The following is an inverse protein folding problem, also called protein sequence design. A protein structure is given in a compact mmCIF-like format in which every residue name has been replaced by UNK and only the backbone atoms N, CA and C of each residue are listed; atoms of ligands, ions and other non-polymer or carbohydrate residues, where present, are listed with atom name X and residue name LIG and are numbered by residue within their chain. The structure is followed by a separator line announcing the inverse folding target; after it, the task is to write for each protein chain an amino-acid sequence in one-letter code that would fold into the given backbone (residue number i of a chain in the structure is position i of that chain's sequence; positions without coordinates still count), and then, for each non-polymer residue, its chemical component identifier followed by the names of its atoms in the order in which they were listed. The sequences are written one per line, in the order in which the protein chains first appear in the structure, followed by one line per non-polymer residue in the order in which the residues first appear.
data_IF_416343391558
#
_entry.id   IF_416343391558
#
_cell.length_a   1.000
_cell.length_b   1.000
_cell.length_c   1.000
_cell.angle_alpha   90.00
_cell.angle_beta   90.00
_cell.angle_gamma   90.00
#
_symmetry.space_group_name_H-M   'P 1'
#
loop_
_entity.id
_entity.type
_entity.pdbx_description
1 polymer ?
#
# COMPACT_ATOMS: atom_id res chain seq x y z
N UNK A 1 -15.64 34.75 76.73
CA UNK A 1 -15.30 34.39 75.02
C UNK A 1 -16.04 33.93 74.50
N UNK A 2 -16.36 35.27 73.71
CA UNK A 2 -17.83 35.26 72.60
C UNK A 2 -17.20 36.16 71.76
N UNK A 3 -16.32 35.74 70.57
CA UNK A 3 -15.64 36.17 69.52
C UNK A 3 -15.08 35.22 68.27
N UNK A 4 -15.91 34.13 68.26
CA UNK A 4 -15.77 33.27 67.42
C UNK A 4 -16.74 33.20 66.60
N UNK A 5 -16.91 33.42 65.03
CA UNK A 5 -17.99 32.98 64.32
C UNK A 5 -18.11 34.01 63.24
N UNK A 6 -18.01 35.92 63.53
CA UNK A 6 -19.04 36.90 62.56
C UNK A 6 -18.00 37.10 61.50
N UNK A 7 -17.25 36.91 61.21
CA UNK A 7 -16.28 37.66 60.10
C UNK A 7 -15.35 36.84 58.80
N UNK A 8 -16.07 36.07 58.82
CA UNK A 8 -15.75 35.15 57.07
C UNK A 8 -17.12 34.53 56.59
N UNK A 9 -18.00 34.98 57.14
CA UNK A 9 -19.15 34.69 55.88
C UNK A 9 -19.76 34.89 54.99
N UNK A 10 -19.90 36.31 54.86
CA UNK A 10 -20.25 36.77 53.46
C UNK A 10 -19.72 36.59 52.04
N UNK A 11 -18.78 35.94 52.05
CA UNK A 11 -17.90 35.61 50.94
C UNK A 11 -18.32 34.00 50.42
N UNK A 12 -18.94 33.16 51.11
CA UNK A 12 -18.63 31.71 50.89
C UNK A 12 -20.12 31.31 49.59
N UNK A 13 -21.08 32.26 49.63
CA UNK A 13 -22.38 32.47 48.99
C UNK A 13 -22.29 32.91 47.37
N UNK A 14 -21.00 33.17 46.85
CA UNK A 14 -20.80 33.54 45.61
C UNK A 14 -19.87 32.85 44.82
N UNK A 15 -19.72 31.71 44.71
CA UNK A 15 -18.62 30.64 44.07
C UNK A 15 -20.19 29.39 43.84
N UNK A 16 -20.88 29.91 43.03
CA UNK A 16 -21.17 28.50 42.21
C UNK A 16 -20.16 27.78 41.48
N UNK A 17 -19.72 26.83 41.58
CA UNK A 17 -18.67 26.67 40.85
C UNK A 17 -19.30 25.83 39.93
N UNK A 18 -19.48 26.94 38.53
CA UNK A 18 -19.61 26.55 37.21
C UNK A 18 -18.60 24.99 36.50
N UNK A 19 -19.53 24.24 36.62
CA UNK A 19 -19.15 22.84 36.46
C UNK A 19 -18.28 23.22 35.22
N UNK A 20 -16.86 23.55 35.19
CA UNK A 20 -15.66 23.23 34.13
C UNK A 20 -15.72 21.92 33.48
N UNK A 21 -15.65 21.13 34.29
CA UNK A 21 -15.48 19.70 34.29
C UNK A 21 -16.27 19.11 33.83
N UNK A 22 -18.17 19.57 33.68
CA UNK A 22 -19.25 19.03 32.82
C UNK A 22 -18.98 19.55 30.99
N UNK A 23 -18.08 20.96 31.40
CA UNK A 23 -17.93 21.49 29.97
C UNK A 23 -16.57 20.88 29.11
N UNK A 24 -15.94 20.42 29.82
CA UNK A 24 -14.25 19.21 29.56
C UNK A 24 -14.91 18.45 29.21
N UNK A 25 -15.22 17.85 29.65
CA UNK A 25 -16.69 15.94 29.14
C UNK A 25 -16.92 16.63 27.69
N UNK A 26 -18.07 17.45 27.97
CA UNK A 26 -18.80 17.75 26.49
C UNK A 26 -17.31 18.04 25.40
N UNK A 27 -16.52 18.78 25.68
CA UNK A 27 -15.42 18.96 24.87
C UNK A 27 -14.76 18.08 24.32
N UNK A 28 -14.47 17.18 25.22
CA UNK A 28 -13.58 15.87 24.86
C UNK A 28 -14.23 14.67 24.04
N UNK A 29 -15.91 14.71 24.20
CA UNK A 29 -17.02 13.88 23.82
C UNK A 29 -16.75 14.64 22.26
N UNK A 30 -17.12 16.13 22.07
CA UNK A 30 -17.29 16.57 20.41
C UNK A 30 -15.73 16.38 19.94
N UNK A 31 -14.56 16.56 20.48
CA UNK A 31 -13.16 15.78 19.71
C UNK A 31 -13.02 14.30 19.47
N UNK A 32 -13.40 13.78 20.18
CA UNK A 32 -13.61 12.23 19.76
C UNK A 32 -14.89 12.43 18.74
N UNK A 33 -16.19 12.93 18.44
CA UNK A 33 -16.90 12.61 17.70
C UNK A 33 -16.77 13.40 16.67
N UNK A 34 -15.56 14.23 16.29
CA UNK A 34 -15.28 14.96 15.04
C UNK A 34 -13.89 14.10 14.76
N UNK A 35 -12.72 14.19 15.49
CA UNK A 35 -11.40 13.74 15.26
C UNK A 35 -11.80 11.43 14.45
N UNK A 36 -12.60 11.05 15.44
CA UNK A 36 -12.47 9.92 14.58
C UNK A 36 -13.49 9.82 13.91
N UNK A 37 -14.65 10.15 13.35
CA UNK A 37 -15.17 9.96 12.06
C UNK A 37 -14.18 10.57 10.73
N UNK A 38 -13.56 11.94 11.31
CA UNK A 38 -12.80 12.76 10.49
C UNK A 38 -11.93 11.81 9.73
N UNK A 39 -10.90 11.08 10.79
CA UNK A 39 -10.38 9.98 10.58
C UNK A 39 -10.26 8.99 9.88
N UNK A 40 -12.03 8.10 10.28
CA UNK A 40 -12.30 7.32 9.11
C UNK A 40 -12.83 7.76 7.85
N UNK A 41 -12.70 8.85 7.65
CA UNK A 41 -13.27 9.55 5.86
C UNK A 41 -12.40 9.29 5.46
N UNK A 42 -11.21 10.22 6.42
CA UNK A 42 -10.09 10.61 5.10
C UNK A 42 -9.53 8.65 4.89
N UNK A 43 -9.10 7.95 6.01
CA UNK A 43 -8.73 6.70 5.80
C UNK A 43 -9.43 5.69 4.72
N UNK A 44 -10.39 6.30 4.24
CA UNK A 44 -11.70 5.26 3.73
C UNK A 44 -11.64 5.76 1.99
N UNK A 45 -11.52 7.29 1.95
CA UNK A 45 -11.80 7.88 0.67
C UNK A 45 -10.43 8.66 0.38
N UNK A 46 -9.31 8.93 1.03
CA UNK A 46 -8.37 9.81 0.89
C UNK A 46 -6.71 8.71 0.68
N UNK A 47 -6.22 8.87 1.77
CA UNK A 47 -5.32 8.29 2.53
C UNK A 47 -4.97 7.05 3.25
N UNK A 48 -4.84 6.16 3.07
CA UNK A 48 -4.98 4.66 4.04
C UNK A 48 -2.93 4.53 4.11
N UNK A 49 -2.51 4.76 5.59
CA UNK A 49 -1.13 3.80 5.76
C UNK A 49 -1.21 2.71 5.58
N UNK A 50 0.12 1.90 5.43
CA UNK A 50 0.13 0.32 5.18
C UNK A 50 1.77 0.48 5.97
N UNK A 51 1.78 -1.04 6.89
CA UNK A 51 3.18 -1.45 6.86
C UNK A 51 3.88 -2.25 6.07
N UNK A 52 4.91 -2.31 6.00
CA UNK A 52 5.47 -3.76 4.87
C UNK A 52 6.34 -4.78 5.73
N UNK A 53 5.37 -6.04 5.63
CA UNK A 53 6.08 -6.82 6.76
C UNK A 53 7.09 -8.07 5.95
N UNK A 54 6.43 -7.98 4.59
CA UNK A 54 7.41 -8.84 3.64
C UNK A 54 8.62 -8.44 2.43
N UNK A 55 9.20 -9.42 1.92
CA UNK A 55 10.31 -9.04 0.98
C UNK A 55 10.24 -9.15 -0.70
N UNK A 56 8.75 -9.14 -0.87
CA UNK A 56 8.45 -9.67 -2.60
C UNK A 56 8.23 -8.38 -3.01
N UNK A 57 8.40 -7.27 -2.30
CA UNK A 57 8.60 -5.90 -3.02
C UNK A 57 10.57 -5.69 -3.12
N UNK A 58 11.24 -5.87 -2.62
CA UNK A 58 12.33 -5.38 -2.22
C UNK A 58 12.93 -5.64 -4.40
N UNK A 59 13.89 -4.75 -4.28
CA UNK A 59 14.04 -3.52 -3.68
C UNK A 59 13.60 -1.89 -3.64
N UNK A 60 12.59 -2.26 -4.41
CA UNK A 60 11.51 -1.16 -3.94
C UNK A 60 10.77 -0.60 -2.92
N UNK A 61 10.44 -2.09 -2.08
CA UNK A 61 10.04 -1.83 -1.03
C UNK A 61 10.79 -2.77 0.31
N UNK A 62 11.16 -2.22 1.24
CA UNK A 62 11.87 -3.50 2.19
C UNK A 62 11.24 -3.46 3.77
N UNK A 63 11.19 -4.64 3.86
CA UNK A 63 10.36 -4.49 5.76
C UNK A 63 10.50 -3.29 6.53
N UNK A 64 9.87 -3.67 7.01
CA UNK A 64 9.62 -2.26 7.92
C UNK A 64 9.39 -0.98 7.08
N UNK A 65 8.74 -0.61 6.04
CA UNK A 65 8.62 0.39 5.54
C UNK A 65 6.94 0.60 5.67
N UNK A 66 6.90 1.98 6.33
CA UNK A 66 5.43 2.67 5.68
C UNK A 66 5.17 3.57 5.03
N UNK A 67 4.25 3.28 4.03
CA UNK A 67 3.53 4.19 3.54
C UNK A 67 2.17 4.26 3.32
N UNK A 68 1.99 5.16 2.34
CA UNK A 68 0.50 5.69 2.26
C UNK A 68 0.24 5.30 0.97
N UNK A 69 -1.37 4.89 0.98
CA UNK A 69 -1.74 4.51 -0.23
C UNK A 69 -3.12 5.41 -0.52
N UNK A 70 -2.97 5.72 -1.66
CA UNK A 70 -3.73 6.72 -2.14
C UNK A 70 -5.02 6.24 -2.85
N UNK A 71 -6.46 6.24 -1.91
CA UNK A 71 -7.64 5.54 -2.19
C UNK A 71 -8.14 5.48 -3.44
N UNK A 72 -8.42 7.23 -3.79
CA UNK A 72 -8.80 7.76 -4.88
C UNK A 72 -8.94 7.83 -5.91
N UNK A 73 -6.92 7.15 -6.03
CA UNK A 73 -6.39 6.99 -7.71
C UNK A 73 -7.28 5.81 -8.23
N UNK A 74 -7.56 5.01 -7.93
CA UNK A 74 -8.68 4.12 -8.87
C UNK A 74 -9.75 4.06 -8.07
N UNK A 75 -10.91 4.75 -7.14
CA UNK A 75 -12.33 4.93 -7.05
C UNK A 75 -12.42 4.53 -6.01
N UNK A 76 -13.53 3.91 -5.22
CA UNK A 76 -13.98 3.31 -4.50
C UNK A 76 -14.64 1.95 -4.90
N UNK A 77 -14.36 1.08 -4.19
CA UNK A 77 -15.16 -0.23 -4.59
C UNK A 77 -15.08 -0.60 -2.84
N UNK A 78 -16.33 -2.11 -3.04
CA UNK A 78 -16.85 -2.76 -1.59
C UNK A 78 -15.28 -2.65 -0.66
N UNK A 79 -13.87 -3.25 -1.13
CA UNK A 79 -13.37 -2.99 -0.66
C UNK A 79 -12.49 -1.66 0.21
N UNK A 80 -12.99 -0.57 -0.66
CA UNK A 80 -12.49 0.90 -0.08
C UNK A 80 -12.93 1.45 1.94
N UNK A 81 -13.95 0.87 1.59
CA UNK A 81 -14.32 1.33 3.59
C UNK A 81 -14.17 -0.28 4.58
N UNK A 82 -13.91 -0.10 5.76
CA UNK A 82 -13.96 -1.09 7.03
C UNK A 82 -15.65 -1.64 6.56
N UNK A 83 -15.61 -2.58 6.97
CA UNK A 83 -16.98 -3.51 7.54
C UNK A 83 -17.23 -3.92 6.12
N UNK A 84 -17.25 -3.34 4.80
CA UNK A 84 -17.94 -3.63 4.09
C UNK A 84 -19.47 -2.43 3.68
N UNK A 85 -19.28 -1.81 4.65
CA UNK A 85 -19.89 -0.11 4.84
C UNK A 85 -20.42 0.33 3.34
N UNK A 86 -19.89 0.03 2.29
CA UNK A 86 -19.98 0.37 1.08
C UNK A 86 -20.57 -0.83 -0.26
N UNK A 87 -21.68 -1.18 0.09
CA UNK A 87 -21.82 -2.35 -0.46
C UNK A 87 -22.21 -2.14 -2.09
N UNK A 88 -21.76 -1.66 -3.07
CA UNK A 88 -21.38 -1.52 -4.24
C UNK A 88 -20.78 -2.17 -5.27
N UNK A 89 -21.40 -2.51 -6.19
CA UNK A 89 -20.73 -3.34 -7.38
C UNK A 89 -19.66 -2.52 -8.11
N UNK A 90 -18.76 -3.39 -8.61
CA UNK A 90 -17.69 -2.98 -9.36
C UNK A 90 -17.07 -1.65 -8.59
N UNK A 91 -16.41 -0.29 -9.09
CA UNK A 91 -15.93 0.76 -9.00
C UNK A 91 -16.68 1.96 -9.25
N UNK A 92 -16.24 2.98 -8.43
CA UNK A 92 -17.31 4.12 -8.70
C UNK A 92 -15.39 5.47 -8.42
N UNK A 93 -15.82 6.51 -9.76
CA UNK A 93 -14.77 7.24 -9.62
C UNK A 93 -13.31 6.71 -9.91
N UNK A 94 -13.25 5.96 -10.20
CA UNK A 94 -11.85 4.92 -10.71
C UNK A 94 -11.62 5.45 -12.09
N UNK A 95 -10.13 5.99 -11.79
CA UNK A 95 -9.11 6.08 -13.05
C UNK A 95 -8.52 4.30 -13.07
N UNK A 96 -8.44 3.79 -14.67
CA UNK A 96 -7.70 2.54 -14.78
C UNK A 96 -6.25 2.79 -14.30
N UNK A 97 -6.03 1.59 -13.95
CA UNK A 97 -4.81 1.79 -13.59
C UNK A 97 -3.43 1.27 -14.48
N UNK A 98 -2.48 2.25 -14.17
CA UNK A 98 -1.42 2.42 -15.40
C UNK A 98 -0.29 1.07 -14.82
N UNK A 99 0.29 0.53 -16.24
CA UNK A 99 1.54 -0.47 -16.34
C UNK A 99 2.52 0.09 -15.24
N UNK A 100 3.26 -0.25 -14.35
CA UNK A 100 4.38 -0.08 -13.62
C UNK A 100 3.75 0.41 -12.42
N UNK A 101 2.59 0.43 -11.82
CA UNK A 101 1.97 0.96 -10.87
C UNK A 101 2.02 0.20 -9.61
N UNK A 102 2.37 0.10 -8.26
CA UNK A 102 2.39 -0.12 -7.08
C UNK A 102 0.93 0.17 -6.25
N UNK A 103 0.79 -1.23 -6.10
CA UNK A 103 -0.73 -1.52 -6.13
C UNK A 103 -1.00 -2.30 -4.80
N UNK A 104 -2.17 -1.58 -3.73
CA UNK A 104 -2.54 -2.34 -2.43
C UNK A 104 -3.60 -2.66 -3.48
N UNK A 105 -4.24 -4.46 -2.77
CA UNK A 105 -5.28 -5.34 -3.48
C UNK A 105 -5.48 -6.57 -2.65
N UNK A 106 -6.86 -6.59 -2.06
CA UNK A 106 -7.36 -7.88 -1.47
C UNK A 106 -6.75 -9.33 -2.19
N UNK A 107 -5.87 -10.27 -1.95
CA UNK A 107 -5.80 -11.11 -2.52
C UNK A 107 -7.09 -12.24 -2.93
N UNK A 108 -7.08 -12.42 -4.02
CA UNK A 108 -8.25 -12.93 -4.71
C UNK A 108 -8.30 -14.21 -3.83
N UNK A 109 -7.85 -15.44 -3.48
CA UNK A 109 -8.02 -16.55 -2.99
C UNK A 109 -8.65 -16.02 -1.62
N UNK A 110 -7.88 -14.88 -0.75
CA UNK A 110 -8.27 -14.97 0.60
C UNK A 110 -8.69 -13.40 0.85
N UNK A 111 -9.72 -12.64 0.06
CA UNK A 111 -9.51 -11.52 0.67
C UNK A 111 -10.13 -10.66 1.46
N UNK A 112 -9.47 -11.31 3.01
CA UNK A 112 -9.32 -10.89 4.43
C UNK A 112 -7.61 -10.32 4.48
N UNK A 113 -6.70 -10.53 3.36
CA UNK A 113 -5.42 -10.53 3.21
C UNK A 113 -5.34 -8.99 1.86
N UNK A 114 -4.11 -8.42 2.59
CA UNK A 114 -4.26 -7.38 1.53
C UNK A 114 -2.36 -7.47 1.15
N UNK A 115 -2.13 -7.30 -0.10
CA UNK A 115 -1.12 -7.71 -0.89
C UNK A 115 -0.39 -6.61 -1.56
N UNK A 116 0.59 -6.43 -2.07
CA UNK A 116 1.20 -5.17 -2.39
C UNK A 116 2.24 -5.95 -3.50
N UNK A 117 1.58 -5.36 -5.06
CA UNK A 117 3.06 -6.03 -6.24
C UNK A 117 2.67 -5.02 -7.29
N UNK A 118 3.42 -4.96 -8.19
CA UNK A 118 3.79 -4.22 -9.21
C UNK A 118 1.91 -4.54 -10.43
N UNK A 119 1.68 -3.56 -11.09
CA UNK A 119 0.60 -3.86 -12.02
C UNK A 119 1.69 -4.47 -12.90
N UNK A 120 2.21 -5.24 -13.95
CA UNK A 120 3.13 -5.39 -15.23
C UNK A 120 1.85 -5.64 -16.36
N UNK A 121 0.70 -6.23 -16.18
CA UNK A 121 -0.26 -7.31 -17.50
C UNK A 121 -1.80 -6.28 -17.01
N UNK A 122 -1.96 -5.73 -18.24
CA UNK A 122 -3.38 -4.75 -18.51
C UNK A 122 -4.87 -5.78 -19.14
N UNK A 123 -5.61 -5.62 -18.66
CA UNK A 123 -6.67 -6.31 -19.46
C UNK A 123 -5.93 -6.41 -21.24
N UNK A 124 -6.43 -7.44 -21.45
CA UNK A 124 -6.00 -8.20 -22.70
C UNK A 124 -4.61 -8.27 -23.28
N UNK A 125 -3.59 -8.29 -22.60
CA UNK A 125 -2.15 -8.40 -22.75
C UNK A 125 -2.09 -9.87 -22.69
N UNK A 126 -1.21 -10.08 -23.09
CA UNK A 126 -0.28 -11.54 -22.91
C UNK A 126 0.82 -11.21 -22.34
N UNK A 127 1.08 -12.34 -21.01
CA UNK A 127 2.14 -12.15 -20.17
C UNK A 127 2.72 -13.52 -19.71
N UNK A 128 4.05 -13.66 -20.36
CA UNK A 128 5.10 -14.84 -20.07
C UNK A 128 5.90 -14.29 -19.56
N UNK A 129 6.52 -15.10 -18.89
CA UNK A 129 7.88 -15.32 -18.20
C UNK A 129 8.72 -16.32 -19.10
N UNK A 130 9.88 -15.92 -19.70
CA UNK A 130 11.10 -16.90 -20.46
C UNK A 130 12.06 -16.71 -19.72
N UNK A 131 13.48 -17.85 -19.38
CA UNK A 131 14.49 -17.41 -19.09
C UNK A 131 14.50 -16.33 -18.13
N UNK A 132 13.60 -16.23 -16.86
CA UNK A 132 13.66 -14.56 -16.18
C UNK A 132 13.58 -13.40 -16.82
N UNK A 133 13.47 -13.74 -18.39
CA UNK A 133 12.44 -12.03 -18.80
C UNK A 133 10.86 -11.83 -18.99
N UNK A 134 10.08 -10.88 -18.50
CA UNK A 134 9.22 -10.50 -18.97
C UNK A 134 8.78 -10.55 -20.14
N UNK A 135 8.11 -11.13 -20.96
CA UNK A 135 7.33 -11.10 -22.39
C UNK A 135 6.09 -11.02 -22.00
N UNK A 136 5.90 -9.34 -22.91
CA UNK A 136 4.56 -8.86 -22.87
C UNK A 136 4.30 -8.73 -24.35
N UNK A 137 2.78 -9.09 -24.94
CA UNK A 137 2.46 -9.49 -25.97
C UNK A 137 3.33 -9.81 -26.87
N UNK A 138 4.07 -10.87 -26.85
CA UNK A 138 5.35 -11.58 -27.06
C UNK A 138 7.05 -10.69 -27.78
N UNK A 139 6.76 -9.61 -27.08
CA UNK A 139 7.56 -8.82 -26.67
C UNK A 139 8.44 -8.34 -25.05
N UNK A 140 9.97 -9.24 -25.48
CA UNK A 140 10.52 -9.22 -24.00
C UNK A 140 10.71 -7.67 -23.93
N UNK A 141 10.15 -7.57 -22.71
CA UNK A 141 10.72 -6.29 -21.67
C UNK A 141 12.18 -6.25 -21.53
N UNK A 142 12.77 -5.02 -21.67
CA UNK A 142 14.04 -4.41 -21.44
C UNK A 142 14.31 -4.75 -20.08
N UNK A 143 15.42 -5.74 -20.02
CA UNK A 143 15.87 -5.90 -18.75
C UNK A 143 17.96 -5.67 -18.66
N UNK A 144 18.30 -5.02 -17.98
CA UNK A 144 19.68 -4.55 -18.06
C UNK A 144 19.90 -4.86 -16.70
N UNK A 145 21.28 -5.38 -16.13
CA UNK A 145 22.16 -6.10 -15.09
C UNK A 145 22.67 -4.27 -14.29
N UNK A 146 21.77 -4.18 -13.08
CA UNK A 146 22.40 -3.01 -12.41
C UNK A 146 22.94 -3.72 -11.22
N UNK A 147 24.28 -4.77 -11.12
CA UNK A 147 25.24 -5.02 -10.26
C UNK A 147 24.25 -6.21 -9.12
N UNK A 148 24.34 -5.79 -7.92
CA UNK A 148 23.90 -6.47 -6.76
C UNK A 148 23.57 -5.76 -5.55
N UNK A 149 22.41 -6.37 -5.21
CA UNK A 149 21.67 -5.92 -3.69
C UNK A 149 21.40 -6.91 -2.89
N UNK A 150 21.91 -6.59 -1.58
CA UNK A 150 21.87 -7.31 -0.45
C UNK A 150 20.88 -6.55 0.62
N UNK A 151 19.69 -7.52 1.22
CA UNK A 151 19.04 -7.28 2.13
C UNK A 151 18.80 -7.94 3.23
N UNK A 152 18.38 -7.54 4.38
CA UNK A 152 18.84 -8.32 5.72
C UNK A 152 17.97 -9.81 5.93
N UNK A 153 17.26 -9.95 5.07
CA UNK A 153 16.32 -11.24 5.07
C UNK A 153 17.35 -12.49 4.48
N UNK A 154 18.44 -12.00 4.19
CA UNK A 154 19.44 -12.77 2.98
C UNK A 154 20.81 -12.35 3.05
N UNK A 155 21.48 -14.21 3.27
CA UNK A 155 22.86 -13.64 3.68
C UNK A 155 23.80 -13.47 2.46
N UNK A 156 23.60 -13.96 1.04
CA UNK A 156 23.89 -13.75 -0.04
C UNK A 156 23.77 -12.97 -1.10
N UNK A 157 24.15 -11.86 -1.80
CA UNK A 157 23.65 -10.58 -2.67
C UNK A 157 22.65 -11.56 -3.57
N UNK A 158 21.73 -10.20 -3.99
CA UNK A 158 20.93 -10.96 -5.02
C UNK A 158 21.58 -10.35 -6.41
N UNK A 159 21.24 -10.64 -7.72
CA UNK A 159 21.39 -9.74 -8.93
C UNK A 159 20.42 -9.05 -8.59
N UNK A 160 20.71 -7.58 -9.17
CA UNK A 160 19.93 -6.73 -9.06
C UNK A 160 19.28 -6.40 -10.66
N UNK A 161 18.59 -5.91 -11.40
CA UNK A 161 18.06 -5.72 -13.06
C UNK A 161 17.42 -4.10 -12.91
N UNK A 162 17.79 -3.88 -13.57
CA UNK A 162 16.68 -2.44 -14.01
C UNK A 162 15.55 -2.96 -15.05
N UNK A 163 14.59 -2.90 -15.30
CA UNK A 163 13.24 -2.98 -15.44
C UNK A 163 12.81 -1.84 -16.36
N UNK A 164 12.71 -2.07 -18.13
CA UNK A 164 11.84 -1.22 -18.50
C UNK A 164 10.43 -1.51 -19.07
N UNK A 165 9.52 -1.35 -18.66
CA UNK A 165 8.26 -1.53 -18.96
C UNK A 165 7.88 -0.72 -20.08
N UNK A 166 6.69 -1.61 -21.12
CA UNK A 166 6.41 -0.42 -22.24
C UNK A 166 5.49 0.89 -21.34
N UNK A 167 5.39 1.86 -21.69
CA UNK A 167 5.34 3.03 -21.84
C UNK A 167 6.58 4.06 -21.12
N UNK A 168 7.66 2.98 -20.35
CA UNK A 168 9.66 3.75 -20.31
C UNK A 168 9.34 3.91 -19.00
N UNK A 169 8.62 3.16 -18.07
CA UNK A 169 8.49 2.86 -16.52
C UNK A 169 9.46 1.79 -16.32
N UNK A 170 10.51 2.45 -15.70
CA UNK A 170 11.72 1.81 -14.99
C UNK A 170 11.58 1.31 -13.32
N UNK A 171 12.34 0.01 -13.05
CA UNK A 171 12.08 -0.08 -11.52
C UNK A 171 13.17 -1.26 -11.37
N UNK A 172 13.48 -1.33 -10.42
CA UNK A 172 14.36 -2.76 -10.13
C UNK A 172 13.73 -4.20 -9.52
N UNK A 173 14.50 -4.94 -10.02
CA UNK A 173 14.12 -6.41 -9.83
C UNK A 173 15.31 -7.19 -9.24
N UNK A 174 14.60 -7.98 -8.36
CA UNK A 174 15.72 -8.84 -8.10
C UNK A 174 15.53 -9.92 -8.84
N UNK A 175 16.51 -10.99 -9.17
CA UNK A 175 16.82 -12.45 -9.37
C UNK A 175 17.54 -12.57 -8.27
N UNK A 176 17.27 -14.30 -7.73
CA UNK A 176 17.97 -14.70 -6.66
C UNK A 176 18.60 -15.80 -6.96
N UNK A 177 18.28 -16.50 -8.27
CA UNK A 177 18.71 -17.68 -8.70
C UNK A 177 18.48 -17.89 -9.98
N UNK A 178 19.62 -18.35 -10.87
CA UNK A 178 19.63 -18.55 -12.25
C UNK A 178 18.24 -19.77 -12.57
N UNK A 179 17.75 -20.36 -11.50
CA UNK A 179 16.62 -21.09 -12.09
C UNK A 179 15.85 -21.43 -11.78
N UNK A 180 15.18 -20.26 -11.07
CA UNK A 180 13.71 -20.47 -10.25
C UNK A 180 12.87 -20.61 -11.07
N UNK A 181 11.48 -20.91 -10.31
CA UNK A 181 10.40 -21.93 -10.24
C UNK A 181 9.62 -20.99 -11.36
N UNK A 182 9.93 -19.16 -10.81
CA UNK A 182 9.07 -18.13 -11.57
C UNK A 182 9.65 -17.59 -12.88
N UNK A 183 10.85 -18.44 -13.48
CA UNK A 183 11.72 -17.94 -14.78
C UNK A 183 10.78 -18.54 -15.81
N UNK A 184 10.01 -19.24 -15.65
CA UNK A 184 9.55 -20.13 -17.02
C UNK A 184 7.92 -20.37 -16.83
N UNK A 185 7.08 -19.50 -17.47
CA UNK A 185 5.71 -19.74 -17.47
C UNK A 185 5.28 -20.48 -18.58
N UNK A 186 3.83 -20.58 -18.68
CA UNK A 186 2.50 -20.47 -19.51
C UNK A 186 2.36 -19.13 -19.86
N UNK A 187 2.29 -18.95 -21.33
CA UNK A 187 1.50 -17.66 -21.66
C UNK A 187 0.07 -17.32 -20.57
N UNK A 188 -0.35 -16.37 -20.08
CA UNK A 188 -1.14 -15.65 -19.72
C UNK A 188 -2.03 -14.71 -20.37
N UNK A 189 -3.23 -14.82 -20.43
CA UNK A 189 -3.72 -13.64 -21.26
C UNK A 189 -4.71 -13.01 -20.30
N UNK A 190 -4.18 -12.32 -20.34
CA UNK A 190 -4.94 -11.36 -19.24
C UNK A 190 -6.42 -10.81 -19.33
N UNK A 191 -7.55 -11.75 -18.82
CA UNK A 191 -8.71 -10.81 -18.54
C UNK A 191 -9.57 -9.30 -18.51
N UNK A 192 -10.37 -9.44 -19.11
CA UNK A 192 -11.00 -8.05 -18.99
C UNK A 192 -11.32 -7.28 -17.47
N UNK A 193 -10.59 -6.20 -17.38
CA UNK A 193 -11.47 -5.98 -16.10
C UNK A 193 -10.37 -6.48 -14.76
N UNK A 194 -9.09 -7.09 -15.38
CA UNK A 194 -8.32 -7.85 -14.45
C UNK A 194 -6.69 -7.43 -14.75
N UNK A 195 -6.02 -7.54 -13.60
CA UNK A 195 -4.47 -7.19 -14.04
C UNK A 195 -3.41 -8.21 -13.43
N UNK A 196 -2.56 -8.49 -14.30
CA UNK A 196 -1.40 -9.55 -13.77
C UNK A 196 -0.35 -8.64 -12.85
N UNK A 197 -0.42 -9.38 -11.91
CA UNK A 197 0.91 -8.71 -10.73
C UNK A 197 1.91 -9.66 -10.77
N UNK A 198 3.29 -8.68 -10.79
CA UNK A 198 4.38 -8.93 -10.00
C UNK A 198 5.35 -8.55 -8.99
N UNK A 199 5.65 -9.37 -8.20
CA UNK A 199 6.81 -8.50 -7.18
C UNK A 199 7.71 -8.42 -7.91
N UNK A 200 8.33 -7.37 -7.26
CA UNK A 200 9.88 -6.69 -7.70
C UNK A 200 11.03 -8.15 -7.51
N UNK A 201 10.77 -8.13 -6.18
CA UNK A 201 11.49 -9.48 -5.97
C UNK A 201 10.70 -11.14 -7.08
N UNK A 202 11.64 -11.06 -8.11
CA UNK A 202 10.68 -12.13 -8.91
C UNK A 202 11.19 -13.44 -8.39
N UNK A 203 11.70 -13.94 -7.33
CA UNK A 203 11.88 -14.77 -6.88
C UNK A 203 11.26 -15.44 -5.43
N UNK A 204 11.35 -14.43 -4.95
CA UNK A 204 10.55 -14.54 -3.50
C UNK A 204 8.97 -13.65 -3.32
N UNK A 205 8.43 -13.68 -4.20
CA UNK A 205 6.95 -12.80 -4.61
C UNK A 205 5.73 -14.21 -4.94
N UNK A 206 5.18 -14.60 -4.37
CA UNK A 206 3.76 -15.29 -4.35
C UNK A 206 2.95 -14.31 -5.19
N UNK A 207 2.96 -14.39 -6.34
CA UNK A 207 2.24 -13.16 -6.84
C UNK A 207 1.23 -14.30 -8.43
N UNK A 208 0.78 -13.19 -9.59
CA UNK A 208 -0.08 -14.01 -10.10
C UNK A 208 0.31 -14.88 -11.22
N UNK A 209 1.68 -14.72 -11.11
CA UNK A 209 2.53 -16.42 -11.88
C UNK A 209 1.92 -17.65 -10.76
N UNK A 210 1.53 -17.27 -9.84
CA UNK A 210 1.50 -18.87 -9.03
C UNK A 210 -0.04 -18.61 -8.28
N UNK A 211 -0.07 -18.18 -6.87
CA UNK A 211 -1.37 -18.36 -6.25
C UNK A 211 -2.60 -17.34 -5.98
N UNK A 212 -1.57 -16.27 -7.01
CA UNK A 212 -2.86 -15.35 -7.11
C UNK A 212 -3.63 -14.83 -7.95
N UNK A 213 -3.04 -14.97 -9.13
CA UNK A 213 -4.02 -15.64 -10.50
C UNK A 213 -3.85 -13.81 -10.94
N UNK A 214 -4.88 -13.75 -11.66
CA UNK A 214 -5.68 -12.66 -12.14
C UNK A 214 -6.09 -11.82 -11.03
N UNK A 215 -6.01 -10.82 -10.91
CA UNK A 215 -6.44 -9.42 -9.59
C UNK A 215 -7.84 -8.95 -10.40
N UNK A 216 -8.70 -8.97 -10.04
CA UNK A 216 -9.81 -7.96 -10.07
C UNK A 216 -9.85 -6.51 -10.49
N UNK A 217 -10.36 -5.78 -10.93
CA UNK A 217 -10.14 -3.86 -10.68
C UNK A 217 -10.76 -3.70 -9.25
N UNK A 218 -12.23 -4.59 -9.12
CA UNK A 218 -12.89 -4.48 -7.43
C UNK A 218 -12.06 -4.47 -6.01
N UNK A 219 -11.04 -5.87 -6.58
CA UNK A 219 -10.31 -5.88 -5.32
C UNK A 219 -8.87 -5.16 -5.04
N UNK A 220 -8.60 -4.09 -5.90
CA UNK A 220 -7.48 -2.87 -6.15
C UNK A 220 -7.59 -1.94 -4.66
N UNK A 221 -7.35 -2.03 -3.66
CA UNK A 221 -7.49 -1.01 -2.17
C UNK A 221 -6.99 0.53 -2.59
N UNK A 222 -6.22 0.55 -3.38
CA UNK A 222 -5.33 1.72 -3.81
C UNK A 222 -4.07 2.01 -4.30
N UNK A 223 -3.67 2.81 -4.89
CA UNK A 223 -1.92 3.17 -5.19
C UNK A 223 -1.04 3.52 -4.39
N UNK A 224 0.18 2.66 -3.97
CA UNK A 224 1.06 2.94 -3.08
C UNK A 224 1.64 4.35 -3.82
N UNK A 225 1.54 5.20 -3.29
CA UNK A 225 2.14 6.54 -3.44
C UNK A 225 3.77 7.05 -2.65
N UNK A 226 3.85 7.06 -1.70
CA UNK A 226 4.86 7.45 -1.05
C UNK A 226 5.51 7.23 0.47
N UNK A 227 6.67 6.18 0.78
CA UNK A 227 7.04 5.92 2.03
C UNK A 227 7.49 7.48 2.78
N UNK A 228 6.94 7.06 3.96
CA UNK A 228 7.04 7.93 4.71
C UNK A 228 8.08 7.50 6.32
N UNK A 229 8.35 6.08 6.69
CA UNK A 229 9.21 5.74 7.56
C UNK A 229 9.17 4.66 6.82
N UNK A 230 10.48 3.94 7.37
CA UNK A 230 10.99 2.77 8.28
C UNK A 230 11.45 2.36 9.83
N UNK A 231 11.03 1.34 10.03
CA UNK A 231 10.95 1.47 11.13
C UNK A 231 12.36 0.16 11.91
N UNK A 232 12.56 0.05 10.78
CA UNK A 232 14.20 -0.97 11.31
C UNK A 232 15.40 -0.06 10.82
N UNK A 233 15.35 1.54 10.32
CA UNK A 233 16.31 2.42 10.10
C UNK A 233 17.03 2.41 8.63
N UNK A 234 16.20 1.46 8.02
CA UNK A 234 17.12 1.35 6.49
C UNK A 234 16.33 2.43 5.51
N UNK A 235 17.11 3.03 4.97
CA UNK A 235 17.04 4.19 4.04
C UNK A 235 15.90 4.14 3.02
N UNK A 236 15.38 4.85 3.01
CA UNK A 236 14.07 4.52 1.79
C UNK A 236 14.17 6.30 1.24
N UNK A 237 14.94 7.15 1.46
CA UNK A 237 15.26 8.64 0.76
C UNK A 237 15.09 8.35 -1.06
N UNK A 238 16.41 7.64 -1.35
CA UNK A 238 15.71 7.52 -2.93
C UNK A 238 14.46 6.34 -3.60
N UNK A 239 13.85 5.89 -2.12
CA UNK A 239 12.78 5.13 -3.07
C UNK A 239 11.38 6.20 -2.14
N UNK A 240 11.42 6.91 -1.54
CA UNK A 240 10.62 7.78 -1.59
C UNK A 240 9.02 8.01 -2.25
N UNK A 241 9.48 8.23 -3.86
CA UNK A 241 8.11 8.34 -4.66
C UNK A 241 8.32 6.75 -5.34
N UNK A 242 6.88 6.35 -5.68
CA UNK A 242 6.69 5.73 -6.03
C UNK A 242 5.87 5.30 -7.16
N UNK A 243 6.46 6.59 -8.42
CA UNK A 243 5.69 6.57 -9.56
C UNK A 243 6.05 6.17 -10.63
N UNK A 244 7.16 4.48 -10.66
CA UNK A 244 8.20 4.57 -11.39
C UNK A 244 9.03 5.03 -12.23
N UNK A 245 9.76 6.11 -11.44
CA UNK A 245 10.29 6.91 -12.05
C UNK A 245 11.52 6.97 -10.74
N UNK A 246 11.97 5.75 -10.34
CA UNK A 246 13.09 5.31 -9.19
C UNK A 246 14.53 5.98 -9.65
N UNK A 247 15.01 7.17 -9.73
CA UNK A 247 16.70 7.74 -9.39
C UNK A 247 16.63 7.91 -11.21
N UNK A 248 16.77 9.31 -11.63
CA UNK A 248 17.84 9.88 -12.52
C UNK A 248 19.36 9.86 -11.52
#
# INVERSE_FOLDING_TARGET
MILGAALVVPFAHRFKPVRWYAHGFWVLVLVFLTTYPAAFAIRSFLFQPFSIPSSSMVPTLQGGDYLFVSKFAYGYSRYSVPFNLLPIEGRMFGAEPKRGDVVVFKFPPDPSVDYIQRIVGLPGDKIQMVNGVLHINDVAVGLKDAGTFSYEEREQPARLQRETLPGGVTHFVLDLTDSSIGDNTREFEVPEGHYFMLGDNRDNASDSRFMVGFVPYENLVGKAVRLFWNSKGTEYSSRQTLDGSVGK
#
